data_IF_786147087560
#
_entry.id   IF_786147087560
#
_cell.length_a   1.000
_cell.length_b   1.000
_cell.length_c   1.000
_cell.angle_alpha   90.00
_cell.angle_beta   90.00
_cell.angle_gamma   90.00
#
_symmetry.space_group_name_H-M   'P 1'
#
loop_
_entity.id
_entity.type
_entity.pdbx_description
1 polymer ?
#
# COMPACT_ATOMS: atom_id res chain seq x y z
N UNK A 1 8.35 5.27 12.22
CA UNK A 1 9.21 5.44 11.35
C UNK A 1 8.66 5.20 9.83
N UNK A 2 7.22 4.66 9.14
CA UNK A 2 6.53 4.71 7.52
C UNK A 2 6.12 5.98 7.63
N UNK A 3 5.46 6.77 8.29
CA UNK A 3 4.62 7.86 8.09
C UNK A 3 5.74 9.15 8.44
N UNK A 4 6.84 9.13 8.95
CA UNK A 4 7.77 9.89 8.79
C UNK A 4 9.03 10.10 7.49
N UNK A 5 8.84 8.75 6.74
CA UNK A 5 9.59 8.20 5.49
C UNK A 5 10.71 8.03 6.17
N UNK A 6 11.52 6.91 7.33
CA UNK A 6 12.66 6.76 7.72
C UNK A 6 12.69 5.90 7.49
N UNK A 7 13.47 4.65 6.30
CA UNK A 7 13.63 4.18 5.44
C UNK A 7 14.54 2.71 6.44
N UNK A 8 15.85 3.52 7.03
CA UNK A 8 16.87 3.04 7.70
C UNK A 8 16.20 2.66 9.19
N UNK A 9 14.99 3.08 9.84
CA UNK A 9 14.62 2.67 10.98
C UNK A 9 13.26 1.89 10.45
N UNK A 10 12.59 1.65 9.57
CA UNK A 10 11.74 0.52 9.13
C UNK A 10 13.13 -0.71 9.09
N UNK A 11 14.07 -0.52 8.27
CA UNK A 11 14.61 -2.03 7.61
C UNK A 11 15.56 -2.52 9.04
N UNK A 12 15.73 -1.61 10.01
CA UNK A 12 16.41 -1.83 11.23
C UNK A 12 15.01 -2.77 11.91
N UNK A 13 14.35 -2.25 12.19
CA UNK A 13 12.92 -2.76 12.80
C UNK A 13 12.53 -4.31 11.79
N UNK A 14 12.53 -4.44 10.85
CA UNK A 14 12.51 -5.33 10.00
C UNK A 14 13.50 -6.64 10.10
N UNK A 15 14.49 -6.32 10.52
CA UNK A 15 15.77 -7.11 11.00
C UNK A 15 15.84 -7.25 12.22
N UNK A 16 15.23 -6.78 13.08
CA UNK A 16 14.81 -6.93 14.44
C UNK A 16 13.69 -8.17 14.25
N UNK A 17 13.12 -8.19 13.83
CA UNK A 17 11.49 -9.68 13.48
C UNK A 17 10.30 -8.83 14.19
N UNK A 18 10.31 -7.43 13.93
CA UNK A 18 9.25 -6.46 14.09
C UNK A 18 7.90 -7.30 12.99
N UNK A 19 6.66 -7.54 14.07
CA UNK A 19 5.79 -8.02 12.81
C UNK A 19 5.15 -7.01 11.99
N UNK A 20 5.58 -7.18 10.79
CA UNK A 20 5.02 -6.23 9.37
C UNK A 20 3.88 -5.93 9.11
N UNK A 21 2.97 -6.48 10.04
CA UNK A 21 1.33 -6.33 9.90
C UNK A 21 0.70 -5.87 10.92
N UNK A 22 1.32 -5.06 11.75
CA UNK A 22 0.91 -4.52 12.87
C UNK A 22 -0.11 -3.72 12.31
N UNK A 23 -1.70 -3.44 12.51
CA UNK A 23 -2.38 -2.22 12.50
C UNK A 23 -2.53 -1.80 13.24
N UNK A 24 -2.79 -0.47 12.95
CA UNK A 24 -3.23 0.93 13.38
C UNK A 24 -4.42 1.59 13.23
N UNK A 25 -5.75 1.34 13.87
CA UNK A 25 -6.77 1.58 13.02
C UNK A 25 -7.17 0.81 11.31
N UNK A 26 -6.96 -0.72 11.58
CA UNK A 26 -6.90 -1.56 10.88
C UNK A 26 -5.64 -1.30 9.46
N UNK A 27 -4.97 -0.06 9.56
CA UNK A 27 -4.06 0.54 8.14
C UNK A 27 -2.64 -0.66 8.70
N UNK A 28 -2.13 -1.14 8.00
CA UNK A 28 -0.69 -1.89 7.83
C UNK A 28 0.47 -0.62 7.42
N UNK A 29 1.66 -0.53 8.13
CA UNK A 29 3.00 -0.11 7.53
C UNK A 29 2.93 -0.08 6.28
N UNK A 30 2.60 -1.38 4.93
CA UNK A 30 2.13 -1.27 3.73
C UNK A 30 1.16 -0.73 3.06
N UNK A 31 0.23 -0.62 3.72
CA UNK A 31 -0.92 0.60 3.27
C UNK A 31 -0.45 2.04 3.56
N UNK A 32 0.16 1.97 4.34
CA UNK A 32 0.49 3.78 4.75
C UNK A 32 1.79 3.87 4.09
N UNK A 33 2.36 3.37 4.25
CA UNK A 33 3.75 3.78 2.69
C UNK A 33 3.18 3.51 1.36
N UNK A 34 1.98 2.78 1.04
CA UNK A 34 1.74 2.86 -0.29
C UNK A 34 0.38 3.86 -0.49
N UNK A 35 -0.36 4.68 0.12
CA UNK A 35 -0.59 5.67 0.67
C UNK A 35 0.10 7.17 0.51
N UNK A 36 1.19 7.39 0.92
CA UNK A 36 2.21 7.99 0.97
C UNK A 36 3.22 7.85 -0.20
N UNK A 37 2.77 7.05 -1.11
CA UNK A 37 4.03 7.20 -2.07
C UNK A 37 5.47 6.42 -1.20
N UNK A 38 5.80 5.84 -0.65
CA UNK A 38 6.80 5.88 0.17
C UNK A 38 7.66 4.24 -0.44
N UNK A 39 8.09 4.53 -2.32
CA UNK A 39 8.43 3.13 -2.54
C UNK A 39 9.96 2.68 -2.02
N UNK A 40 10.32 3.34 -1.23
CA UNK A 40 11.37 2.35 -0.96
C UNK A 40 11.22 1.79 0.59
N UNK A 41 10.20 2.24 1.54
CA UNK A 41 9.55 1.92 2.36
C UNK A 41 9.17 0.46 1.78
N UNK A 42 8.37 0.43 0.92
CA UNK A 42 7.18 -0.23 0.72
C UNK A 42 8.26 -1.45 0.41
N UNK A 43 8.93 -1.61 -0.51
CA UNK A 43 10.26 -2.58 -0.92
C UNK A 43 10.96 -3.33 0.03
N UNK A 44 11.16 -2.76 1.25
CA UNK A 44 11.71 -2.85 2.16
C UNK A 44 10.64 -4.12 3.43
N UNK A 45 9.60 -3.64 3.19
CA UNK A 45 8.37 -4.39 3.79
C UNK A 45 8.08 -5.16 2.46
N UNK A 46 8.04 -5.65 1.65
CA UNK A 46 7.62 -6.74 0.38
C UNK A 46 9.00 -7.36 0.31
N UNK A 47 10.06 -6.83 0.80
CA UNK A 47 11.02 -8.09 1.04
C UNK A 47 10.95 -9.09 2.19
N UNK A 48 10.26 -9.28 3.33
CA UNK A 48 9.58 -10.23 4.10
C UNK A 48 8.52 -10.95 4.21
N UNK A 49 8.93 -12.14 3.53
CA UNK A 49 7.53 -12.72 3.31
C UNK A 49 6.84 -13.09 4.26
N UNK A 50 6.91 -12.32 5.42
CA UNK A 50 5.86 -12.27 6.35
C UNK A 50 4.94 -10.63 6.37
N UNK A 51 5.41 -10.38 5.21
CA UNK A 51 4.51 -9.01 5.14
C UNK A 51 2.99 -9.58 4.38
N UNK A 52 1.74 -9.37 4.52
CA UNK A 52 0.90 -9.68 3.61
C UNK A 52 0.20 -8.53 3.40
N UNK A 53 0.60 -8.72 1.75
CA UNK A 53 0.06 -7.59 0.70
C UNK A 53 -1.27 -7.58 0.47
N UNK A 54 -1.84 -8.78 0.93
CA UNK A 54 -3.40 -8.31 0.73
C UNK A 54 -3.93 -8.24 2.33
N UNK A 55 -3.38 -7.39 2.75
CA UNK A 55 -4.26 -7.33 4.24
C UNK A 55 -6.01 -6.27 3.89
N UNK A 56 -6.29 -6.24 4.38
CA UNK A 56 -7.51 -5.41 4.34
C UNK A 56 -7.90 -4.85 5.80
N UNK A 57 -7.88 -3.37 5.84
CA UNK A 57 -7.97 -2.64 7.23
C UNK A 57 -9.38 -3.23 6.94
N UNK A 58 -10.16 -2.03 8.26
CA UNK A 58 -11.60 -2.17 9.04
C UNK A 58 -12.97 -1.84 7.72
N UNK A 59 -12.65 -0.95 7.11
CA UNK A 59 -13.35 -0.33 5.79
C UNK A 59 -13.11 -1.96 4.57
N UNK A 60 -12.25 -2.93 4.85
CA UNK A 60 -11.78 -3.48 3.56
C UNK A 60 -11.39 -3.24 2.44
N UNK A 61 -10.60 -2.08 2.81
CA UNK A 61 -9.48 -1.69 1.63
C UNK A 61 -8.08 -2.51 1.90
N UNK A 62 -7.57 -2.43 0.95
CA UNK A 62 -6.21 -3.04 0.35
C UNK A 62 -5.10 -1.73 0.51
N UNK A 63 -3.51 -2.27 0.66
CA UNK A 63 -2.66 -1.41 0.16
C UNK A 63 -2.76 -1.11 -1.34
N UNK A 64 -3.52 -1.56 -2.16
CA UNK A 64 -3.66 -0.60 -3.73
C UNK A 64 -4.83 -0.30 -3.50
N UNK A 65 -5.65 -0.15 -2.72
CA UNK A 65 -6.75 1.33 -2.74
C UNK A 65 -6.18 2.56 -2.06
N UNK A 66 -5.42 2.40 -1.24
CA UNK A 66 -4.64 3.41 -0.62
C UNK A 66 -3.55 4.19 -1.37
N UNK A 67 -2.91 2.96 -2.56
CA UNK A 67 -1.74 3.48 -3.47
C UNK A 67 -2.68 4.48 -4.29
N UNK A 68 -4.17 3.78 -4.61
CA UNK A 68 -4.96 5.05 -5.81
C UNK A 68 -5.55 5.78 -4.80
N UNK A 69 -5.92 5.93 -3.57
CA UNK A 69 -6.18 7.42 -2.96
C UNK A 69 -4.95 8.20 -2.48
N UNK A 70 -3.61 7.93 -3.14
CA UNK A 70 -2.68 8.40 -2.36
C UNK A 70 -2.76 10.35 -2.76
N UNK A 71 -1.73 10.83 -2.39
CA UNK A 71 -1.90 12.26 -1.71
C UNK A 71 -1.11 12.56 -3.15
N UNK A 72 -0.41 12.03 -4.17
CA UNK A 72 0.44 11.65 -5.17
C UNK A 72 -0.54 11.25 -6.40
N UNK A 73 -0.62 11.51 -7.56
CA UNK A 73 -0.45 10.70 -8.28
C UNK A 73 0.53 10.19 -9.54
N UNK A 74 0.87 9.23 -8.50
CA UNK A 74 2.20 8.57 -8.91
C UNK A 74 2.31 7.15 -8.40
N UNK A 75 2.89 6.77 -9.82
CA UNK A 75 2.39 4.97 -9.97
C UNK A 75 3.33 4.14 -9.67
N UNK A 76 4.43 4.63 -8.69
CA UNK A 76 5.38 3.89 -8.34
C UNK A 76 5.41 3.03 -7.67
N UNK A 77 4.61 3.48 -6.47
CA UNK A 77 3.95 2.20 -4.94
C UNK A 77 2.81 1.36 -6.16
N UNK A 78 1.99 1.56 -6.95
CA UNK A 78 0.80 0.91 -7.43
C UNK A 78 1.82 0.12 -8.41
N UNK A 79 2.50 0.49 -9.27
CA UNK A 79 3.34 -0.77 -9.64
C UNK A 79 4.69 -1.66 -9.14
N UNK A 80 5.08 -1.07 -8.00
CA UNK A 80 5.72 -2.15 -7.01
C UNK A 80 5.19 -3.48 -6.60
N UNK A 81 3.37 -2.56 -6.15
CA UNK A 81 2.44 -3.62 -5.14
C UNK A 81 2.36 -4.86 -6.40
N UNK A 82 1.69 -4.40 -7.92
CA UNK A 82 1.15 -5.04 -8.65
C UNK A 82 2.21 -6.37 -9.01
N UNK A 83 3.88 -5.93 -8.74
CA UNK A 83 4.86 -6.95 -8.94
C UNK A 83 4.60 -8.03 -7.97
N UNK A 84 3.79 -7.79 -7.13
CA UNK A 84 4.03 -8.52 -5.65
C UNK A 84 2.66 -9.35 -5.50
N UNK A 85 1.83 -9.42 -6.58
CA UNK A 85 0.50 -10.81 -6.40
C UNK A 85 -0.36 -9.86 -5.32
N UNK A 86 -0.76 -8.22 -5.61
CA UNK A 86 -1.92 -7.90 -5.19
C UNK A 86 -3.03 -8.08 -5.61
N UNK A 87 -3.98 -8.49 -5.02
CA UNK A 87 -5.83 -8.43 -5.72
C UNK A 87 -6.41 -7.32 -6.29
N UNK A 88 -5.81 -7.28 -7.59
CA UNK A 88 -6.10 -5.85 -8.25
C UNK A 88 -7.57 -5.55 -7.89
N UNK A 89 -8.49 -6.16 -8.29
CA UNK A 89 -9.70 -6.31 -7.77
C UNK A 89 -10.21 -6.60 -7.09
N UNK A 90 -9.72 -6.50 -5.99
CA UNK A 90 -10.40 -6.48 -4.24
C UNK A 90 -11.26 -5.60 -4.23
N UNK A 91 -12.55 -5.67 -3.76
CA UNK A 91 -13.25 -4.62 -3.26
C UNK A 91 -13.53 -4.17 -1.58
N UNK A 92 -13.56 -2.93 -1.48
CA UNK A 92 -13.48 -2.54 -0.25
C UNK A 92 -15.20 -2.89 0.21
N UNK A 93 -15.53 -2.27 1.55
CA UNK A 93 -16.94 -2.36 1.75
C UNK A 93 -17.88 -1.36 1.62
N UNK A 94 -17.18 -0.78 0.68
CA UNK A 94 -18.01 0.52 -0.39
C UNK A 94 -18.51 -0.13 -1.88
N UNK A 95 -17.89 -1.60 -1.83
CA UNK A 95 -17.99 -2.02 -3.52
C UNK A 95 -16.96 -1.38 -4.00
N UNK A 96 -16.14 -0.83 -4.44
CA UNK A 96 -15.19 -0.15 -4.68
C UNK A 96 -13.96 -1.01 -5.14
N UNK A 97 -13.07 -0.86 -6.61
CA UNK A 97 -12.32 -1.50 -6.42
C UNK A 97 -11.19 -0.36 -6.27
N UNK A 98 -10.06 -0.60 -6.57
CA UNK A 98 -8.74 0.33 -6.87
C UNK A 98 -8.78 0.89 -8.00
N UNK A 99 -9.34 0.74 -9.14
CA UNK A 99 -9.64 0.99 -10.38
C UNK A 99 -11.28 2.49 -9.99
N UNK A 100 -12.09 2.08 -9.15
CA UNK A 100 -12.85 3.11 -9.00
C UNK A 100 -12.28 4.05 -7.87
N UNK A 101 -11.33 3.84 -6.84
CA UNK A 101 -10.43 4.89 -6.28
C UNK A 101 -9.91 5.66 -7.21
N UNK A 102 -9.10 5.44 -7.98
CA UNK A 102 -8.37 6.15 -9.09
C UNK A 102 -9.17 7.41 -9.45
N UNK A 103 -10.22 6.87 -9.77
CA UNK A 103 -11.13 7.62 -10.81
C UNK A 103 -11.56 8.37 -10.16
N UNK A 104 -12.42 8.18 -9.07
CA UNK A 104 -13.14 8.95 -7.62
C UNK A 104 -11.64 10.37 -7.42
N UNK A 105 -10.75 10.03 -7.04
CA UNK A 105 -9.67 10.91 -6.46
C UNK A 105 -8.55 11.53 -7.73
N UNK A 106 -9.52 11.64 -8.68
CA UNK A 106 -8.83 12.01 -10.30
C UNK A 106 -7.28 12.03 -10.45
N UNK A 107 -6.79 10.22 -10.66
CA UNK A 107 -5.50 10.05 -10.61
C UNK A 107 -5.32 8.94 -11.85
N UNK A 108 -4.71 9.71 -12.98
CA UNK A 108 -5.34 9.74 -15.18
C UNK A 108 -3.55 8.70 -14.46
N UNK A 109 -2.44 8.47 -13.78
CA UNK A 109 -1.77 8.23 -14.00
C UNK A 109 -1.29 6.47 -13.54
N UNK A 110 -1.65 7.21 -11.94
CA UNK A 110 -2.39 5.15 -11.53
C UNK A 110 -3.35 4.60 -12.09
N UNK A 111 -4.60 5.73 -12.46
CA UNK A 111 -5.62 4.82 -13.18
C UNK A 111 -4.48 3.97 -14.51
N UNK A 112 -3.65 4.71 -15.40
CA UNK A 112 -3.38 4.18 -16.44
C UNK A 112 -2.69 2.90 -16.03
N UNK A 113 -2.42 2.59 -14.77
CA UNK A 113 -1.24 1.60 -14.41
C UNK A 113 -1.84 0.36 -14.08
N UNK A 114 -3.31 0.90 -13.93
CA UNK A 114 -4.27 -0.06 -13.15
C UNK A 114 -5.24 -1.19 -14.29
N UNK A 115 -5.33 -0.86 -15.42
CA UNK A 115 -5.97 -1.05 -17.00
C UNK A 115 -5.11 -1.87 -17.68
#
# INVERSE_FOLDING_TARGET
AVIHDRPECVEALMDSRADPNVAFMGDTPLSIAARHNRKRIAQILLSHKETNVNHRNDQGGTALHFASAGIVDSPECVELLLQHGVKVNSHDLKNNTPVMVSCFFNKPRILATLI
#
